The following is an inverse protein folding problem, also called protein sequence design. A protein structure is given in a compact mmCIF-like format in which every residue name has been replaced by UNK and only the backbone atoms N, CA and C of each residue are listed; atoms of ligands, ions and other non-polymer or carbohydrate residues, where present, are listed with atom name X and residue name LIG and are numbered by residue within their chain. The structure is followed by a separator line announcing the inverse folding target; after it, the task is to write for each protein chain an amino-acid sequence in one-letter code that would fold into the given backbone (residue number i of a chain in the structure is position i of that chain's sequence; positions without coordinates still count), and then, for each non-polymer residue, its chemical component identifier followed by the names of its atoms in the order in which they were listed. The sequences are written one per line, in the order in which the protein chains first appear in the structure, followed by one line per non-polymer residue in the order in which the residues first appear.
data_IF_639080536081
#
_entry.id   IF_639080536081
#
_cell.length_a   1.000
_cell.length_b   1.000
_cell.length_c   1.000
_cell.angle_alpha   90.00
_cell.angle_beta   90.00
_cell.angle_gamma   90.00
#
_symmetry.space_group_name_H-M   'P 1'
#
loop_
_entity.id
_entity.type
_entity.pdbx_description
1 polymer ?
#
# COMPACT_ATOMS: atom_id res chain seq x y z
N UNK A 1 -2.78 65.81 34.03
CA UNK A 1 -1.50 65.80 33.34
C UNK A 1 -1.19 64.32 33.21
N UNK A 2 -1.48 62.93 32.44
CA UNK A 2 -0.92 61.80 32.73
C UNK A 2 -0.56 61.37 31.04
N UNK A 3 0.90 60.83 31.50
CA UNK A 3 1.94 60.99 30.16
C UNK A 3 1.19 59.26 30.07
N UNK A 4 0.73 58.95 29.18
CA UNK A 4 0.88 57.65 28.29
C UNK A 4 1.73 56.93 28.03
N UNK A 5 2.47 56.03 28.78
CA UNK A 5 3.82 54.86 28.26
C UNK A 5 2.88 54.28 26.99
N UNK A 6 3.34 54.52 25.97
CA UNK A 6 3.39 53.65 24.72
C UNK A 6 4.56 52.23 24.79
N UNK A 7 3.87 51.31 24.34
CA UNK A 7 4.77 49.92 24.50
C UNK A 7 5.73 49.98 23.30
N UNK A 8 6.70 49.75 23.68
CA UNK A 8 7.87 49.55 22.35
C UNK A 8 7.71 48.40 21.46
N UNK A 9 7.63 48.67 20.27
CA UNK A 9 7.68 47.89 19.25
C UNK A 9 8.85 46.59 19.66
N UNK A 10 9.07 45.77 19.70
CA UNK A 10 9.89 45.29 19.50
C UNK A 10 10.23 44.63 18.13
N UNK A 11 11.16 45.06 17.61
CA UNK A 11 11.71 45.14 16.18
C UNK A 11 11.79 43.21 16.13
N UNK A 12 11.60 42.42 16.33
CA UNK A 12 11.95 40.70 15.49
C UNK A 12 12.60 40.91 14.17
N UNK A 13 13.68 40.86 14.38
CA UNK A 13 14.71 41.00 12.98
C UNK A 13 14.40 40.07 12.50
N UNK A 14 13.81 39.54 11.04
CA UNK A 14 13.34 38.48 10.56
C UNK A 14 14.43 37.58 10.08
N UNK A 15 14.04 36.04 10.92
CA UNK A 15 15.17 35.10 10.82
C UNK A 15 15.88 35.18 9.57
N UNK A 16 17.02 34.54 9.60
CA UNK A 16 16.98 34.28 7.98
C UNK A 16 16.81 33.35 7.38
N UNK A 17 15.94 33.54 6.54
CA UNK A 17 15.22 32.34 5.52
C UNK A 17 16.21 31.85 4.85
N UNK A 18 16.20 30.70 5.40
CA UNK A 18 17.11 29.42 4.90
C UNK A 18 16.99 28.94 3.54
N UNK A 19 17.52 29.88 2.62
CA UNK A 19 17.77 29.86 1.06
C UNK A 19 17.67 28.70 0.61
N UNK A 20 16.44 28.16 0.07
CA UNK A 20 15.85 26.81 -0.24
C UNK A 20 17.44 26.63 -1.51
N UNK A 21 18.04 25.94 -0.89
CA UNK A 21 19.19 25.27 -2.40
C UNK A 21 17.92 24.97 -3.44
N UNK A 22 18.90 24.99 -4.46
CA UNK A 22 18.73 24.59 -5.93
C UNK A 22 18.21 23.16 -5.65
N UNK A 23 18.65 22.11 -4.82
CA UNK A 23 18.13 20.98 -4.75
C UNK A 23 16.95 20.22 -4.45
N UNK A 24 16.46 21.62 -3.59
CA UNK A 24 15.02 21.86 -2.90
C UNK A 24 13.79 21.58 -3.72
N UNK A 25 14.31 22.56 -4.83
CA UNK A 25 13.53 23.60 -5.68
C UNK A 25 13.04 21.87 -6.70
N UNK A 26 14.36 21.49 -7.07
CA UNK A 26 14.43 20.23 -8.11
C UNK A 26 13.55 18.88 -7.69
N UNK A 27 13.92 18.80 -6.19
CA UNK A 27 13.16 17.60 -5.47
C UNK A 27 11.67 17.65 -4.80
N UNK A 28 11.28 19.09 -5.07
CA UNK A 28 9.60 19.18 -4.88
C UNK A 28 9.46 19.57 -6.29
N UNK A 29 10.00 19.75 -7.39
CA UNK A 29 9.15 19.14 -9.07
C UNK A 29 8.94 17.62 -9.22
N UNK A 30 9.65 16.97 -8.76
CA UNK A 30 9.95 15.66 -9.31
C UNK A 30 9.35 14.68 -8.58
N UNK A 31 9.53 14.92 -7.29
CA UNK A 31 8.79 14.18 -6.26
C UNK A 31 6.92 13.95 -6.73
N UNK A 32 6.02 14.57 -7.23
CA UNK A 32 4.59 14.39 -7.57
C UNK A 32 4.64 13.31 -8.59
N UNK A 33 5.36 13.54 -9.71
CA UNK A 33 5.43 12.39 -10.61
C UNK A 33 6.37 10.88 -10.50
N UNK A 34 6.66 10.90 -9.51
CA UNK A 34 7.21 9.61 -9.21
C UNK A 34 6.23 8.89 -8.28
N UNK A 35 5.55 9.53 -7.75
CA UNK A 35 4.75 9.18 -6.67
C UNK A 35 3.24 8.57 -7.69
N UNK A 36 3.26 9.20 -8.50
CA UNK A 36 2.13 8.67 -9.45
C UNK A 36 2.62 7.18 -10.42
N UNK A 37 4.03 7.31 -10.44
CA UNK A 37 4.04 6.15 -11.25
C UNK A 37 4.26 5.05 -10.88
N UNK A 38 4.83 5.49 -9.38
CA UNK A 38 4.49 4.00 -8.14
C UNK A 38 3.43 3.31 -7.72
N UNK A 39 2.65 4.46 -7.95
CA UNK A 39 1.12 3.66 -8.09
C UNK A 39 0.46 2.96 -8.82
N UNK A 40 0.89 3.71 -10.33
CA UNK A 40 0.42 2.75 -11.56
C UNK A 40 1.18 1.50 -11.82
N UNK A 41 2.50 1.57 -11.02
CA UNK A 41 3.29 0.31 -11.21
C UNK A 41 2.79 -0.53 -10.18
N UNK A 42 2.95 -0.36 -8.79
CA UNK A 42 1.99 -1.15 -8.13
C UNK A 42 0.61 -1.56 -8.64
N UNK A 43 -0.22 -1.33 -9.30
CA UNK A 43 -1.45 -1.14 -9.49
C UNK A 43 -1.45 -2.07 -10.67
N UNK A 44 -0.51 -2.27 -11.35
CA UNK A 44 0.16 -2.72 -13.22
C UNK A 44 0.36 -4.44 -12.85
N UNK A 45 1.46 -3.99 -11.69
CA UNK A 45 2.48 -5.29 -10.86
C UNK A 45 1.63 -6.30 -9.91
N UNK A 46 0.39 -5.43 -9.55
CA UNK A 46 -0.16 -6.16 -8.52
C UNK A 46 -0.66 -7.80 -8.91
N UNK A 47 -1.50 -8.10 -9.93
CA UNK A 47 -2.41 -9.03 -10.43
C UNK A 47 -1.62 -10.22 -10.62
N UNK A 48 -0.56 -9.63 -11.40
CA UNK A 48 1.04 -10.71 -11.28
C UNK A 48 1.59 -11.72 -10.04
N UNK A 49 1.82 -10.47 -9.14
CA UNK A 49 2.42 -10.67 -8.01
C UNK A 49 0.85 -11.59 -7.42
N UNK A 50 -0.16 -11.53 -7.29
CA UNK A 50 -1.55 -12.03 -6.20
C UNK A 50 -1.29 -13.75 -7.60
N UNK A 51 -1.56 -13.51 -8.76
CA UNK A 51 -1.52 -14.61 -9.32
C UNK A 51 -0.14 -15.55 -9.21
N UNK A 52 1.16 -15.41 -9.17
CA UNK A 52 2.12 -15.84 -8.38
C UNK A 52 2.33 -16.36 -7.67
N UNK A 53 1.59 -15.74 -6.16
CA UNK A 53 1.50 -16.47 -5.10
C UNK A 53 0.28 -17.25 -4.75
N UNK A 54 -0.44 -17.42 -5.43
CA UNK A 54 -1.57 -18.42 -5.80
C UNK A 54 -1.46 -19.39 -5.93
N UNK A 55 -0.40 -19.37 -7.42
CA UNK A 55 -0.58 -20.60 -8.17
C UNK A 55 1.52 -21.27 -7.20
N UNK A 56 2.17 -20.42 -6.88
CA UNK A 56 3.29 -20.74 -6.23
C UNK A 56 2.33 -21.94 -4.56
N UNK A 57 1.89 -21.29 -4.14
CA UNK A 57 1.32 -21.72 -2.70
C UNK A 57 0.34 -22.90 -3.16
N UNK A 58 -0.39 -23.17 -4.21
CA UNK A 58 -1.24 -24.06 -4.53
C UNK A 58 -0.54 -25.33 -4.89
N UNK A 59 1.12 -25.23 -5.93
CA UNK A 59 1.45 -25.88 -6.08
C UNK A 59 2.78 -26.42 -5.34
N UNK A 60 2.22 -26.08 -3.96
CA UNK A 60 3.23 -26.75 -2.92
C UNK A 60 2.82 -27.32 -2.12
N UNK A 61 1.67 -27.67 -2.40
CA UNK A 61 0.85 -28.61 -1.48
C UNK A 61 0.91 -29.98 -2.32
N UNK A 62 0.49 -30.98 -1.78
CA UNK A 62 0.60 -32.15 -2.63
C UNK A 62 -0.20 -32.63 -3.12
N UNK A 63 -1.43 -32.22 -3.14
CA UNK A 63 -2.82 -32.03 -3.32
C UNK A 63 -3.04 -30.96 -4.25
N UNK A 64 -2.12 -30.33 -4.64
CA UNK A 64 -2.57 -29.30 -5.93
C UNK A 64 -3.74 -28.50 -5.54
N UNK A 65 -4.17 -28.18 -4.09
CA UNK A 65 -4.83 -27.25 -4.06
C UNK A 65 -5.90 -27.92 -3.05
N UNK A 66 -6.14 -29.42 -3.93
CA UNK A 66 -7.12 -30.25 -3.63
C UNK A 66 -6.76 -30.95 -1.64
N UNK A 67 -7.45 -30.37 -1.03
CA UNK A 67 -7.13 -30.76 0.36
C UNK A 67 -7.94 -32.11 0.79
N UNK A 68 -9.19 -32.67 -0.21
CA UNK A 68 -9.84 -33.80 0.55
C UNK A 68 -9.05 -35.34 -1.00
N UNK A 69 -7.85 -34.71 -1.24
CA UNK A 69 -7.32 -35.87 -2.28
C UNK A 69 -6.80 -37.06 -1.66
N UNK A 70 -7.29 -38.10 -1.60
CA UNK A 70 -6.51 -39.29 -1.13
C UNK A 70 -4.88 -39.64 -1.00
N UNK A 71 -4.42 -38.72 -1.78
CA UNK A 71 -2.86 -38.60 -1.85
C UNK A 71 -2.26 -38.25 -0.33
N UNK A 72 -3.38 -37.59 0.17
CA UNK A 72 -2.82 -37.11 1.34
C UNK A 72 -2.44 -38.54 2.73
N UNK A 73 -1.58 -39.01 3.30
CA UNK A 73 -1.49 -39.96 4.41
C UNK A 73 -2.09 -40.09 5.71
N UNK A 74 -2.41 -38.49 6.08
CA UNK A 74 -2.81 -38.75 7.54
C UNK A 74 -3.32 -37.01 7.64
N UNK A 75 -4.42 -36.60 8.29
CA UNK A 75 -4.67 -35.57 8.09
C UNK A 75 -3.79 -34.80 8.98
N UNK A 76 -2.95 -34.66 9.75
CA UNK A 76 -1.94 -34.09 9.91
C UNK A 76 -0.92 -33.69 8.84
N UNK A 77 -1.09 -34.22 8.06
CA UNK A 77 0.10 -33.56 6.85
C UNK A 77 -0.85 -33.12 6.01
N UNK A 78 -1.96 -32.93 5.62
CA UNK A 78 -3.06 -31.70 5.19
C UNK A 78 -2.79 -30.70 6.04
N UNK A 79 -3.23 -31.01 7.16
CA UNK A 79 -3.10 -29.85 8.28
C UNK A 79 -1.66 -28.99 8.32
N UNK A 80 -0.59 -29.27 8.02
CA UNK A 80 0.74 -28.77 7.97
C UNK A 80 0.72 -28.36 6.03
N UNK A 81 0.44 -28.89 5.34
CA UNK A 81 0.04 -28.31 4.02
C UNK A 81 -0.76 -27.02 3.56
N UNK A 82 -2.15 -27.13 4.16
CA UNK A 82 -3.19 -26.47 4.12
C UNK A 82 -1.99 -24.86 4.84
N UNK A 83 -1.55 -25.14 6.22
CA UNK A 83 -1.09 -24.35 6.83
C UNK A 83 0.14 -23.24 6.01
N UNK A 84 0.80 -24.33 5.12
CA UNK A 84 2.14 -23.72 4.28
C UNK A 84 1.39 -22.56 3.57
N UNK A 85 0.38 -23.51 2.18
CA UNK A 85 -0.32 -23.00 1.38
C UNK A 85 -0.87 -21.49 1.52
N UNK A 86 -1.89 -21.18 3.15
CA UNK A 86 -2.19 -20.01 3.42
C UNK A 86 -1.31 -19.22 4.29
N UNK A 87 -0.33 -19.53 4.51
CA UNK A 87 1.02 -18.57 4.83
C UNK A 87 1.60 -17.89 3.84
N UNK A 88 1.52 -18.51 2.68
CA UNK A 88 2.53 -18.62 1.34
C UNK A 88 1.31 -17.46 0.88
N UNK A 89 0.25 -17.52 0.91
CA UNK A 89 -1.04 -16.00 0.60
C UNK A 89 -1.07 -15.07 1.64
N UNK A 90 -0.83 -15.65 2.60
CA UNK A 90 -1.12 -14.63 3.82
C UNK A 90 -0.41 -13.45 3.65
N UNK A 91 1.14 -13.94 3.72
CA UNK A 91 2.23 -12.95 4.15
C UNK A 91 2.34 -12.09 2.78
N UNK A 92 2.72 -12.35 1.61
CA UNK A 92 2.78 -11.47 0.38
C UNK A 92 1.24 -10.54 0.45
N UNK A 93 0.10 -11.18 0.42
CA UNK A 93 -0.78 -10.00 0.32
C UNK A 93 -1.58 -9.31 1.54
N UNK A 94 -0.32 -9.04 3.02
CA UNK A 94 -0.44 -8.42 3.89
C UNK A 94 0.61 -7.57 3.27
N UNK A 95 1.97 -7.78 3.04
CA UNK A 95 2.90 -7.03 2.45
C UNK A 95 2.54 -6.09 1.74
N UNK A 96 2.02 -6.51 0.58
CA UNK A 96 1.29 -5.55 -0.68
C UNK A 96 -0.10 -4.49 -0.12
N UNK A 97 -1.12 -5.06 0.83
CA UNK A 97 -1.88 -4.12 1.87
C UNK A 97 -1.40 -3.39 2.04
N UNK A 98 0.16 -3.37 2.93
CA UNK A 98 1.10 -2.29 3.68
C UNK A 98 1.46 -1.07 2.82
N UNK A 99 1.82 -1.93 1.49
CA UNK A 99 2.48 -0.98 0.49
C UNK A 99 1.69 -0.43 -0.39
N UNK A 100 0.22 -0.86 -0.45
CA UNK A 100 -1.14 0.18 -0.89
C UNK A 100 -1.62 0.85 0.00
N UNK A 101 -1.20 0.90 1.70
CA UNK A 101 -1.82 1.81 2.61
C UNK A 101 -0.75 3.13 2.54
N UNK A 102 0.37 2.82 2.36
CA UNK A 102 1.57 3.48 2.55
C UNK A 102 1.18 4.78 1.06
N UNK A 103 1.45 3.75 -0.25
CA UNK A 103 0.95 4.75 -1.11
C UNK A 103 -0.09 5.92 -1.18
N UNK A 104 -1.52 5.27 -0.54
CA UNK A 104 -2.44 5.95 -0.27
C UNK A 104 -2.54 7.10 0.40
N UNK A 105 -1.52 6.72 1.64
CA UNK A 105 -1.49 7.89 2.60
C UNK A 105 -0.34 9.68 1.97
N UNK A 106 0.82 8.55 1.29
CA UNK A 106 1.62 9.73 0.59
C UNK A 106 0.95 10.29 -0.52
N UNK A 107 0.07 9.84 -1.56
CA UNK A 107 -1.03 10.41 -2.63
C UNK A 107 -1.57 11.79 -1.64
N UNK A 108 -2.42 11.66 -0.54
CA UNK A 108 -3.66 11.88 -0.01
C UNK A 108 -2.87 13.35 1.08
N UNK A 109 -1.22 12.86 1.26
CA UNK A 109 -0.34 14.03 2.05
C UNK A 109 0.10 15.09 0.67
N UNK A 110 0.25 14.75 -0.49
CA UNK A 110 1.08 15.56 -1.17
C UNK A 110 -0.39 16.30 -2.43
N UNK A 111 -1.18 16.53 -1.81
CA UNK A 111 -3.21 17.29 -2.22
C UNK A 111 -2.76 18.57 -2.14
N UNK A 112 -1.60 19.17 -1.45
CA UNK A 112 -1.76 20.85 -0.48
C UNK A 112 -2.09 21.01 -1.93
N UNK A 113 -1.60 21.52 -3.12
CA UNK A 113 -1.75 22.90 -3.84
C UNK A 113 -2.36 22.17 -5.38
N UNK A 114 -3.24 21.69 -6.01
CA UNK A 114 -3.41 21.07 -7.19
C UNK A 114 -4.70 21.90 -8.23
N UNK A 115 -4.42 22.19 -9.77
CA UNK A 115 -4.99 22.49 -10.31
C UNK A 115 -6.03 21.60 -10.57
N UNK A 116 -7.47 21.42 -11.52
CA UNK A 116 -8.28 20.57 -11.55
C UNK A 116 -7.95 19.49 -12.88
N UNK A 117 -7.23 19.34 -13.20
CA UNK A 117 -6.97 18.00 -13.80
C UNK A 117 -5.43 17.18 -13.30
N UNK A 118 -4.67 17.71 -12.21
CA UNK A 118 -4.37 16.64 -11.61
C UNK A 118 -4.91 15.97 -10.16
N UNK A 119 -6.55 17.37 -9.74
CA UNK A 119 -7.09 16.21 -9.16
C UNK A 119 -7.93 14.66 -9.67
N UNK A 120 -8.26 14.68 -10.98
CA UNK A 120 -9.01 13.72 -11.85
C UNK A 120 -8.09 12.06 -11.53
N UNK A 121 -6.71 12.47 -12.07
CA UNK A 121 -5.80 11.68 -12.35
C UNK A 121 -5.06 10.69 -10.50
N UNK A 122 -5.17 11.95 -9.70
CA UNK A 122 -5.15 11.57 -8.29
C UNK A 122 -6.36 10.76 -7.47
N UNK A 123 -7.90 10.97 -8.27
CA UNK A 123 -8.78 10.48 -7.49
C UNK A 123 -8.95 8.74 -8.48
N UNK A 124 -8.68 8.49 -10.15
CA UNK A 124 -8.51 7.61 -10.38
C UNK A 124 -7.37 6.67 -9.83
N UNK A 125 -5.90 7.48 -9.22
CA UNK A 125 -4.90 6.35 -8.87
C UNK A 125 -5.52 5.68 -7.34
N UNK A 126 -6.09 6.72 -6.66
CA UNK A 126 -6.63 6.04 -5.56
C UNK A 126 -7.94 5.08 -5.92
N UNK A 127 -8.28 5.27 -6.46
CA UNK A 127 -9.65 4.30 -6.70
C UNK A 127 -9.05 3.16 -7.19
N UNK A 128 -7.93 2.77 -8.17
CA UNK A 128 -7.41 1.81 -8.77
C UNK A 128 -6.31 0.88 -7.52
N UNK A 129 -6.07 1.72 -6.78
CA UNK A 129 -5.05 1.42 -5.14
C UNK A 129 -6.40 1.04 -4.78
N UNK A 130 -7.45 1.75 -4.17
CA UNK A 130 -8.45 1.03 -3.25
C UNK A 130 -8.92 -0.40 -3.99
N UNK A 131 -9.40 -0.66 -5.39
CA UNK A 131 -9.98 -2.14 -5.70
C UNK A 131 -8.37 -3.21 -5.65
N UNK A 132 -7.48 -2.68 -6.23
CA UNK A 132 -5.99 -3.67 -5.98
C UNK A 132 -6.23 -3.86 -4.28
N UNK A 133 -6.00 -3.32 -3.32
CA UNK A 133 -6.42 -3.35 -1.94
C UNK A 133 -7.62 -4.68 -1.56
N UNK A 134 -8.67 -4.07 -2.45
CA UNK A 134 -9.81 -4.66 -2.09
C UNK A 134 -9.40 -6.55 -2.10
N UNK A 135 -8.81 -6.66 -3.77
CA UNK A 135 -8.40 -7.69 -4.19
C UNK A 135 -7.86 -8.50 -3.34
N UNK A 136 -6.35 -8.26 -2.73
CA UNK A 136 -5.75 -8.51 -1.49
C UNK A 136 -6.51 -8.96 -0.39
N UNK A 137 -7.77 -8.27 -0.02
CA UNK A 137 -7.89 -8.20 0.98
C UNK A 137 -9.11 -9.84 0.91
N UNK A 138 -9.30 -9.80 -0.47
CA UNK A 138 -10.24 -10.82 -0.81
C UNK A 138 -9.91 -12.31 -0.38
N UNK A 139 -8.23 -12.00 -1.06
CA UNK A 139 -7.43 -13.31 -1.13
C UNK A 139 -7.05 -13.90 0.53
N UNK A 140 -7.08 -12.79 1.77
CA UNK A 140 -6.97 -12.92 2.55
C UNK A 140 -8.43 -13.70 3.59
N UNK A 141 -9.47 -13.57 3.02
CA UNK A 141 -10.73 -14.36 3.31
C UNK A 141 -10.99 -15.26 2.60
N UNK A 142 -10.38 -15.59 1.53
CA UNK A 142 -10.47 -16.96 1.02
C UNK A 142 -9.90 -17.54 1.35
N UNK A 143 -8.57 -17.25 1.44
CA UNK A 143 -7.30 -18.57 2.57
C UNK A 143 -8.00 -19.00 3.31
N UNK A 144 -8.74 -18.52 4.57
CA UNK A 144 -9.15 -19.46 5.44
C UNK A 144 -10.26 -20.64 4.84
N UNK A 145 -10.00 -21.60 4.19
CA UNK A 145 -10.75 -22.82 3.59
C UNK A 145 -10.76 -23.78 4.62
N UNK A 146 -12.02 -24.21 5.10
CA UNK A 146 -12.53 -24.68 6.62
C UNK A 146 -12.38 -26.59 5.30
N UNK A 147 -11.44 -27.21 6.25
CA UNK A 147 -10.83 -28.20 5.87
C UNK A 147 -11.86 -29.51 6.38
N UNK A 148 -12.90 -29.53 6.51
CA UNK A 148 -14.25 -30.47 6.61
C UNK A 148 -14.11 -31.11 5.53
N UNK A 149 -13.41 -32.59 5.01
CA UNK A 149 -13.73 -32.96 4.25
C UNK A 149 -14.25 -34.28 4.92
N UNK A 150 -15.56 -34.18 5.14
CA UNK A 150 -16.66 -34.56 5.74
C UNK A 150 -16.36 -36.43 6.25
#
# INVERSE_FOLDING_TARGET
MAVEHLPSAGMTTPTPEAEATPGDAIWNAVRPTLVDLWAWLYVGVSPAIAFATVYLSVASTSGGGDFCDPSYGSAAERDADFRTATLGIAIPSTIMLAVGAVLMVVILRSRHRFARWRTVRIVLALLALALTMAGYAYLLVVSDFTSDCG
#
